data_IF_629823257116
#
_entry.id   IF_629823257116
#
_cell.length_a   1.000
_cell.length_b   1.000
_cell.length_c   1.000
_cell.angle_alpha   90.00
_cell.angle_beta   90.00
_cell.angle_gamma   90.00
#
_symmetry.space_group_name_H-M   'P 1'
#
loop_
_entity.id
_entity.type
_entity.pdbx_description
1 polymer ?
#
# COMPACT_ATOMS: atom_id res chain seq x y z
N UNK A 1 45.82 9.91 -40.54
CA UNK A 1 44.63 9.44 -40.59
C UNK A 1 44.27 8.42 -39.04
N UNK A 2 44.12 9.81 -38.16
CA UNK A 2 44.01 9.09 -36.81
C UNK A 2 42.69 8.70 -36.09
N UNK A 3 42.60 7.52 -35.59
CA UNK A 3 41.19 6.71 -35.51
C UNK A 3 41.04 7.26 -33.61
N UNK A 4 39.85 8.39 -33.61
CA UNK A 4 39.41 8.10 -32.21
C UNK A 4 38.97 7.43 -31.82
N UNK A 5 39.15 6.35 -30.97
CA UNK A 5 38.01 5.77 -30.83
C UNK A 5 37.38 6.37 -29.70
N UNK A 6 36.23 6.39 -29.35
CA UNK A 6 35.32 6.57 -28.76
C UNK A 6 34.74 5.82 -27.67
N UNK A 7 34.60 5.63 -26.53
CA UNK A 7 34.58 5.28 -25.18
C UNK A 7 32.93 6.11 -24.91
N UNK A 8 31.98 4.82 -25.36
CA UNK A 8 30.68 5.23 -25.04
C UNK A 8 30.35 4.82 -23.32
N UNK A 9 29.92 5.40 -22.37
CA UNK A 9 29.60 5.05 -21.10
C UNK A 9 28.33 5.42 -20.96
N UNK A 10 27.79 3.90 -21.35
CA UNK A 10 26.14 4.06 -20.88
C UNK A 10 25.86 3.86 -19.57
N UNK A 11 25.35 5.43 -18.82
CA UNK A 11 25.18 5.20 -17.32
C UNK A 11 23.76 4.80 -16.81
N UNK A 12 23.56 3.09 -15.97
CA UNK A 12 22.71 2.31 -15.98
C UNK A 12 21.93 3.56 -14.68
N UNK A 13 21.33 4.52 -14.82
CA UNK A 13 20.46 5.35 -14.01
C UNK A 13 19.67 4.19 -13.10
N UNK A 14 19.97 3.91 -11.77
CA UNK A 14 19.66 3.53 -10.78
C UNK A 14 17.51 4.11 -10.45
N UNK A 15 16.59 3.22 -10.99
CA UNK A 15 15.23 3.92 -10.52
C UNK A 15 14.79 3.56 -9.28
N UNK A 16 15.05 4.77 -7.77
CA UNK A 16 14.97 4.36 -6.53
C UNK A 16 13.04 4.24 -6.87
N UNK A 17 13.01 3.28 -6.30
CA UNK A 17 11.05 2.81 -5.95
C UNK A 17 11.19 3.22 -4.39
N UNK A 18 10.89 4.24 -4.53
CA UNK A 18 10.47 5.24 -3.41
C UNK A 18 8.82 4.49 -2.38
N UNK A 19 9.20 4.06 -1.32
CA UNK A 19 8.05 3.79 -0.74
C UNK A 19 6.82 4.30 -0.43
N UNK A 20 5.24 4.16 -0.78
CA UNK A 20 4.57 5.20 -0.82
C UNK A 20 4.22 5.10 0.76
N UNK A 21 3.67 6.79 0.42
CA UNK A 21 3.71 7.17 2.45
C UNK A 21 3.03 5.90 3.33
N UNK A 22 1.83 4.62 2.55
CA UNK A 22 1.04 4.54 3.59
C UNK A 22 2.08 2.65 3.65
N UNK A 23 2.77 2.65 2.66
CA UNK A 23 3.80 1.10 2.11
C UNK A 23 4.20 0.69 3.75
N UNK A 24 3.75 -0.59 4.12
CA UNK A 24 4.34 -1.35 5.50
C UNK A 24 3.53 -2.80 5.23
N UNK A 25 3.88 -3.58 6.38
CA UNK A 25 3.23 -4.58 6.92
C UNK A 25 2.02 -3.94 8.06
N UNK A 26 0.82 -4.89 8.06
CA UNK A 26 -0.19 -3.78 8.94
C UNK A 26 -0.85 -5.51 9.97
N UNK A 27 -1.52 -5.34 11.21
CA UNK A 27 -2.29 -5.94 11.68
C UNK A 27 -3.54 -5.54 12.30
N UNK A 28 -4.48 -6.46 12.09
CA UNK A 28 -5.82 -5.53 13.01
C UNK A 28 -5.37 -5.23 14.27
N UNK A 29 -5.95 -3.55 14.53
CA UNK A 29 -6.06 -3.23 16.43
C UNK A 29 -6.82 -4.36 17.08
N UNK A 30 -6.23 -4.67 17.85
CA UNK A 30 -6.52 -6.15 18.72
C UNK A 30 -6.04 -7.59 18.46
N UNK A 31 -5.90 -7.33 16.98
CA UNK A 31 -5.28 -8.94 16.25
C UNK A 31 -3.69 -8.91 17.08
N UNK A 32 -3.71 -9.72 18.12
CA UNK A 32 -1.94 -9.64 19.03
C UNK A 32 -1.03 -11.05 17.84
N UNK A 33 -2.28 -12.09 17.79
CA UNK A 33 -2.00 -13.42 17.10
C UNK A 33 -1.51 -13.30 15.56
N UNK A 34 -2.26 -12.54 15.01
CA UNK A 34 -1.60 -12.68 13.56
C UNK A 34 -0.25 -12.16 13.14
N UNK A 35 0.02 -12.99 12.53
CA UNK A 35 1.66 -12.57 11.99
C UNK A 35 1.83 -11.59 10.90
N UNK A 36 2.57 -11.37 11.11
CA UNK A 36 3.21 -10.21 10.08
C UNK A 36 4.65 -10.36 8.70
N UNK A 37 4.11 -11.67 7.87
CA UNK A 37 4.30 -12.17 7.28
C UNK A 37 3.89 -12.92 6.05
N UNK A 38 2.81 -13.06 6.36
CA UNK A 38 1.85 -13.61 5.87
C UNK A 38 0.65 -13.18 5.23
N UNK A 39 0.80 -12.10 3.67
CA UNK A 39 0.06 -11.25 3.98
C UNK A 39 -1.16 -11.49 2.93
N UNK A 40 -2.01 -11.41 3.55
CA UNK A 40 -3.19 -11.33 2.40
C UNK A 40 -4.13 -12.97 3.07
N UNK A 41 -3.40 -14.12 3.72
CA UNK A 41 -4.02 -14.99 4.49
C UNK A 41 -4.69 -14.61 5.82
N UNK A 42 -5.84 -15.47 5.99
CA UNK A 42 -6.35 -15.83 7.05
C UNK A 42 -5.21 -15.72 8.56
N UNK A 43 -5.29 -14.83 9.43
CA UNK A 43 -4.63 -14.16 10.64
C UNK A 43 -3.14 -13.84 9.65
N UNK A 44 -3.31 -13.53 8.47
CA UNK A 44 -2.09 -13.15 8.35
C UNK A 44 -1.42 -11.93 8.02
N UNK A 45 -0.36 -10.75 7.59
CA UNK A 45 -0.36 -9.55 7.61
C UNK A 45 -1.33 -9.11 6.52
N UNK A 46 -1.74 -7.59 6.77
CA UNK A 46 -1.88 -7.06 5.70
C UNK A 46 -1.35 -6.15 5.08
N UNK A 47 -1.15 -5.20 4.01
CA UNK A 47 -0.59 -4.94 3.75
C UNK A 47 -0.60 -3.33 2.51
N UNK A 48 -0.24 -2.50 3.06
CA UNK A 48 0.02 -1.28 1.36
C UNK A 48 1.32 -1.97 0.88
N UNK A 49 1.45 -1.71 -0.19
CA UNK A 49 2.54 -2.00 -0.83
C UNK A 49 2.46 -1.51 -2.52
N UNK A 50 2.81 -0.96 -3.10
CA UNK A 50 3.04 -0.39 -4.75
C UNK A 50 1.66 0.20 -5.10
N UNK A 51 1.01 1.45 -4.13
CA UNK A 51 -0.46 1.22 -4.40
C UNK A 51 -1.43 -0.12 -4.22
N UNK A 52 -1.14 -0.86 -3.99
CA UNK A 52 -2.34 -1.93 -4.02
C UNK A 52 -2.86 -1.94 -1.94
N UNK A 53 -3.45 -2.06 -1.82
CA UNK A 53 -3.87 -2.38 -0.55
C UNK A 53 -4.15 -3.84 -0.03
N UNK A 54 -3.77 -4.93 0.45
CA UNK A 54 -3.41 -6.27 0.53
C UNK A 54 -4.73 -6.48 1.59
N UNK A 55 -5.31 -6.95 2.02
CA UNK A 55 -6.49 -7.48 3.03
C UNK A 55 -6.42 -8.89 2.75
N UNK A 56 -7.61 -9.55 3.71
CA UNK A 56 -7.58 -10.74 4.18
C UNK A 56 -8.27 -11.29 2.86
N UNK A 57 -7.84 -12.24 1.73
CA UNK A 57 -8.80 -13.31 0.90
C UNK A 57 -9.14 -11.87 -0.52
N UNK A 58 -8.61 -10.56 0.00
CA UNK A 58 -8.76 -9.60 -1.28
C UNK A 58 -7.46 -8.37 -1.14
N UNK A 59 -7.60 -8.65 -2.33
CA UNK A 59 -6.68 -7.63 -2.74
C UNK A 59 -7.24 -6.07 -3.63
N UNK A 60 -7.16 -4.55 -3.39
CA UNK A 60 -7.51 -3.37 -3.83
C UNK A 60 -5.90 -2.58 -4.40
N UNK A 61 -6.15 -2.43 -5.59
CA UNK A 61 -5.80 -1.33 -6.05
C UNK A 61 -6.24 0.09 -6.01
N UNK A 62 -5.41 0.88 -5.16
CA UNK A 62 -5.24 2.63 -4.96
C UNK A 62 -5.13 3.36 -5.87
N UNK A 63 -6.61 3.57 -6.99
CA UNK A 63 -6.40 4.87 -7.97
C UNK A 63 -7.23 6.43 -7.78
N UNK A 64 -6.64 7.80 -8.03
CA UNK A 64 -7.54 8.48 -8.24
C UNK A 64 -6.82 8.86 -6.83
N UNK A 65 -5.70 9.24 -6.18
CA UNK A 65 -5.82 9.56 -4.91
C UNK A 65 -5.98 11.05 -4.35
N UNK A 66 -6.50 11.39 -3.61
CA UNK A 66 -7.70 13.08 -3.23
C UNK A 66 -6.71 13.33 -1.71
N UNK A 67 -5.67 13.89 -1.87
CA UNK A 67 -5.35 14.50 -0.86
C UNK A 67 -6.50 15.12 -0.09
N UNK A 68 -6.63 14.74 1.22
CA UNK A 68 -6.93 15.30 2.66
C UNK A 68 -6.63 16.76 3.34
N UNK A 69 -7.27 17.62 2.94
CA UNK A 69 -6.52 19.18 3.57
C UNK A 69 -6.42 19.07 4.95
N UNK A 70 -5.33 19.10 5.49
CA UNK A 70 -4.86 19.34 6.68
C UNK A 70 -4.62 17.64 7.85
N UNK A 71 -4.41 17.08 6.71
CA UNK A 71 -4.99 15.65 7.26
C UNK A 71 -3.95 14.84 6.91
N UNK A 72 -2.86 13.87 7.69
CA UNK A 72 -2.41 12.40 7.01
C UNK A 72 -3.09 11.42 6.24
N UNK A 73 -4.10 12.02 5.65
CA UNK A 73 -4.87 11.30 4.62
C UNK A 73 -5.17 11.18 3.40
N UNK A 74 -5.39 9.91 2.37
CA UNK A 74 -5.39 9.85 0.97
C UNK A 74 -6.73 8.96 0.77
N UNK A 75 -7.80 9.37 0.25
CA UNK A 75 -8.59 8.83 -0.40
C UNK A 75 -8.91 8.25 -1.31
N UNK A 76 -8.77 7.40 -1.95
CA UNK A 76 -8.64 6.93 -3.01
C UNK A 76 -9.92 6.06 -3.95
N UNK A 77 -9.89 5.97 -5.20
CA UNK A 77 -10.88 4.58 -5.55
C UNK A 77 -10.08 3.82 -5.29
N UNK A 78 -11.15 2.73 -4.85
CA UNK A 78 -10.19 1.14 -4.83
C UNK A 78 -11.06 0.11 -5.65
N UNK A 79 -10.06 -0.47 -6.53
CA UNK A 79 -10.45 -1.27 -7.52
C UNK A 79 -10.46 -2.63 -6.73
N UNK A 80 -10.72 -3.48 -6.32
CA UNK A 80 -10.94 -4.66 -5.68
C UNK A 80 -11.14 -6.14 -6.36
N UNK A 81 -10.30 -7.24 -6.04
CA UNK A 81 -11.21 -8.44 -6.18
C UNK A 81 -10.74 -9.25 -4.77
N UNK A 82 -12.07 -9.35 -4.37
CA UNK A 82 -11.98 -10.93 -3.44
C UNK A 82 -12.94 -11.76 -3.84
N UNK A 83 -12.86 -13.10 -3.30
CA UNK A 83 -13.17 -14.09 -3.62
C UNK A 83 -13.46 -14.54 -5.37
N UNK A 84 -13.11 -13.79 -5.60
CA UNK A 84 -12.95 -14.14 -7.00
C UNK A 84 -13.84 -12.71 -7.73
N UNK A 85 -14.26 -12.53 -7.12
CA UNK A 85 -15.44 -11.21 -8.09
C UNK A 85 -15.03 -9.69 -7.57
N UNK A 86 -14.69 -8.50 -8.61
CA UNK A 86 -14.39 -7.19 -8.56
C UNK A 86 -15.14 -6.69 -8.17
N UNK A 87 -15.20 -5.69 -7.33
CA UNK A 87 -16.20 -4.59 -6.88
C UNK A 87 -14.84 -3.05 -6.59
N UNK A 88 -15.75 -2.04 -6.47
CA UNK A 88 -15.05 -0.89 -6.31
C UNK A 88 -15.75 -0.16 -5.18
N UNK A 89 -14.97 0.59 -4.52
CA UNK A 89 -15.20 1.10 -2.95
C UNK A 89 -14.08 2.55 -2.77
N UNK A 90 -14.63 4.04 -2.61
CA UNK A 90 -13.81 4.43 -1.84
C UNK A 90 -13.56 4.29 -0.56
N UNK A 91 -11.82 4.28 -0.67
CA UNK A 91 -11.17 3.63 0.98
C UNK A 91 -9.79 4.83 1.32
N UNK A 92 -10.32 5.55 2.05
CA UNK A 92 -9.31 6.32 2.55
C UNK A 92 -8.28 5.63 3.78
N UNK A 93 -6.99 6.21 3.36
CA UNK A 93 -5.91 5.65 4.28
C UNK A 93 -5.52 6.79 5.16
N UNK A 94 -5.63 6.43 6.21
CA UNK A 94 -5.04 7.53 7.02
C UNK A 94 -4.10 7.39 8.20
N UNK A 95 -2.80 7.94 8.17
CA UNK A 95 -1.94 7.91 9.54
C UNK A 95 -2.60 8.20 10.77
N UNK A 96 -2.61 6.83 11.65
CA UNK A 96 -2.64 7.34 13.06
C UNK A 96 -1.43 6.96 13.93
N UNK A 97 -1.30 7.33 15.16
CA UNK A 97 -0.02 6.94 15.85
C UNK A 97 0.71 5.99 15.80
N UNK A 98 -0.22 4.91 16.04
CA UNK A 98 0.95 3.41 15.53
C UNK A 98 0.34 2.96 14.81
N UNK A 99 -0.26 3.28 13.43
CA UNK A 99 -0.55 2.38 12.17
C UNK A 99 -1.59 3.30 11.83
N UNK A 100 -2.46 2.66 10.76
CA UNK A 100 -3.44 2.79 9.82
C UNK A 100 -4.81 2.82 9.82
N UNK A 101 -5.61 3.82 10.01
CA UNK A 101 -6.96 3.97 9.44
C UNK A 101 -7.47 3.54 8.38
N UNK A 102 -8.20 2.77 8.16
CA UNK A 102 -8.73 2.55 6.58
C UNK A 102 -10.29 2.55 7.00
N UNK A 103 -10.62 3.77 6.59
CA UNK A 103 -12.06 4.32 6.31
C UNK A 103 -12.60 3.91 4.86
N UNK A 104 -13.65 3.54 5.10
CA UNK A 104 -14.57 3.15 3.81
C UNK A 104 -16.12 3.55 4.04
N UNK A 105 -16.60 3.78 3.62
CA UNK A 105 -18.24 4.53 3.91
C UNK A 105 -19.01 3.25 4.93
N UNK A 106 -19.30 3.87 5.68
CA UNK A 106 -20.29 3.19 7.02
C UNK A 106 -19.07 2.49 7.91
N UNK A 107 -17.52 2.42 7.80
CA UNK A 107 -16.68 1.68 7.90
C UNK A 107 -15.39 2.16 8.41
N UNK A 108 -14.91 1.69 9.65
CA UNK A 108 -13.10 2.07 10.04
C UNK A 108 -12.52 1.25 10.30
N UNK A 109 -11.51 0.37 9.94
CA UNK A 109 -10.66 -0.58 10.82
C UNK A 109 -9.61 0.20 10.83
N UNK A 110 -9.08 0.42 12.31
CA UNK A 110 -7.44 0.79 12.56
C UNK A 110 -6.41 -0.34 12.65
N UNK A 111 -5.43 -0.34 11.83
CA UNK A 111 -4.38 -1.28 11.80
C UNK A 111 -3.35 -0.51 12.96
N UNK A 112 -2.80 -1.74 13.42
CA UNK A 112 -1.20 -1.24 14.02
C UNK A 112 0.08 -2.12 12.91
N UNK A 113 0.59 -1.54 12.71
CA UNK A 113 2.42 -1.48 12.05
C UNK A 113 2.76 -2.58 12.82
N UNK A 114 3.20 -3.31 11.97
CA UNK A 114 3.73 -4.67 12.07
C UNK A 114 5.23 -3.92 12.68
N UNK A 115 5.85 -4.51 13.28
CA UNK A 115 7.24 -4.32 14.08
C UNK A 115 8.46 -4.20 13.15
#
# INVERSE_FOLDING_TARGET
MRRFMGVLLVGTSATSVFAGPFDRLYRPDGAGMWDCTSVGSDGGALAVKDNVFYGVENACTLTNPTQVNGMSAVLNDAECNGEGMPYTKRMMLMRVPEGLAVIQDGYVNVLRACE
#
